data_IF_842284850445
#
_entry.id   IF_842284850445
#
_cell.length_a   1.000
_cell.length_b   1.000
_cell.length_c   1.000
_cell.angle_alpha   90.00
_cell.angle_beta   90.00
_cell.angle_gamma   90.00
#
_symmetry.space_group_name_H-M   'P 1'
#
loop_
_entity.id
_entity.type
_entity.pdbx_description
1 polymer ?
#
# COMPACT_ATOMS: atom_id res chain seq x y z
N UNK A 1 -30.44 13.40 -1.39
CA UNK A 1 -29.00 12.48 -1.88
C UNK A 1 -28.04 12.73 -0.88
N UNK A 2 -27.49 11.86 0.09
CA UNK A 2 -27.08 11.37 0.99
C UNK A 2 -25.38 11.68 0.59
N UNK A 3 -24.45 12.79 0.32
CA UNK A 3 -23.21 12.71 -0.21
C UNK A 3 -22.46 11.79 0.87
N UNK A 4 -21.89 10.86 0.35
CA UNK A 4 -20.86 10.09 0.90
C UNK A 4 -19.98 10.51 1.11
N UNK A 5 -19.30 11.08 2.19
CA UNK A 5 -18.44 11.47 2.64
C UNK A 5 -17.78 10.15 2.65
N UNK A 6 -16.80 9.87 1.61
CA UNK A 6 -15.71 8.94 1.56
C UNK A 6 -14.51 9.46 2.75
N UNK A 7 -14.53 9.42 3.72
CA UNK A 7 -13.47 10.32 4.12
C UNK A 7 -12.42 9.40 3.67
N UNK A 8 -11.24 10.45 3.46
CA UNK A 8 -10.00 10.39 3.41
C UNK A 8 -9.50 9.06 4.20
N UNK A 9 -9.49 8.43 3.17
CA UNK A 9 -8.75 7.07 3.74
C UNK A 9 -7.23 7.52 3.38
N UNK A 10 -6.31 7.69 4.35
CA UNK A 10 -4.87 8.30 5.06
C UNK A 10 -4.28 6.81 4.98
N UNK A 11 -4.13 6.15 4.23
CA UNK A 11 -3.29 4.98 4.61
C UNK A 11 -2.26 5.69 5.51
N UNK A 12 -1.70 4.63 6.38
CA UNK A 12 -0.45 4.62 7.47
C UNK A 12 0.40 4.57 6.12
N UNK A 13 1.11 5.66 6.69
CA UNK A 13 2.87 5.33 5.73
C UNK A 13 4.14 5.33 6.77
N UNK A 14 4.73 3.99 6.61
CA UNK A 14 6.00 3.89 7.06
C UNK A 14 7.68 4.25 6.40
N UNK A 15 8.11 4.82 7.35
CA UNK A 15 9.62 4.94 6.53
C UNK A 15 10.35 3.82 6.03
N UNK A 16 10.71 3.54 4.67
CA UNK A 16 11.10 2.54 4.49
C UNK A 16 12.67 3.11 3.58
N UNK A 17 13.43 3.03 4.24
CA UNK A 17 14.78 3.82 3.59
C UNK A 17 14.87 5.60 3.88
N UNK A 18 14.82 6.26 2.83
CA UNK A 18 14.53 7.48 2.94
C UNK A 18 13.15 7.74 1.97
N UNK A 19 12.47 6.85 1.85
CA UNK A 19 10.48 6.90 1.21
C UNK A 19 9.96 6.72 2.19
N UNK A 20 8.93 6.81 2.17
CA UNK A 20 7.38 7.16 2.85
C UNK A 20 7.01 5.78 1.80
N UNK A 21 6.20 4.56 2.18
CA UNK A 21 5.81 3.46 2.10
C UNK A 21 4.04 3.73 2.59
N UNK A 22 3.38 2.97 1.77
CA UNK A 22 1.68 2.74 2.32
C UNK A 22 2.32 1.51 3.52
N UNK A 23 2.25 1.26 4.65
CA UNK A 23 1.91 0.19 5.61
C UNK A 23 0.58 -0.13 5.75
N UNK A 24 0.12 -1.85 6.22
CA UNK A 24 -0.89 -1.97 6.56
C UNK A 24 -0.53 -2.89 8.32
N UNK A 25 -1.63 -2.65 9.00
CA UNK A 25 -1.20 -3.30 9.95
C UNK A 25 -1.47 -5.00 9.98
N UNK A 26 -2.10 -5.00 9.60
CA UNK A 26 -2.21 -6.67 9.05
C UNK A 26 -2.08 -7.13 7.43
N UNK A 27 -1.86 -8.73 7.36
CA UNK A 27 -1.74 -9.21 6.54
C UNK A 27 -2.76 -9.29 5.36
N UNK A 28 -4.12 -9.33 6.19
CA UNK A 28 -5.02 -8.96 5.29
C UNK A 28 -5.59 -7.95 4.44
N UNK A 29 -5.00 -6.85 5.57
CA UNK A 29 -5.67 -5.84 4.66
C UNK A 29 -4.55 -4.89 3.27
N UNK A 30 -3.57 -5.80 3.73
CA UNK A 30 -2.39 -5.72 2.54
C UNK A 30 -2.52 -6.49 1.69
N UNK A 31 -2.87 -7.64 1.56
CA UNK A 31 -3.45 -8.81 0.61
C UNK A 31 -4.74 -8.20 -0.48
N UNK A 32 -5.53 -7.45 0.32
CA UNK A 32 -6.67 -6.94 -0.29
C UNK A 32 -6.51 -5.67 -0.89
N UNK A 33 -5.26 -4.96 -0.39
CA UNK A 33 -5.22 -4.03 -0.81
C UNK A 33 -4.30 -4.24 -2.24
N UNK A 34 -3.00 -5.40 -2.51
CA UNK A 34 -2.41 -5.90 -3.29
C UNK A 34 -3.41 -5.67 -4.83
N UNK A 35 -4.49 -6.53 -4.31
CA UNK A 35 -6.08 -6.80 -5.23
C UNK A 35 -6.17 -5.80 -5.79
N UNK A 36 -6.42 -4.62 -4.91
CA UNK A 36 -7.24 -3.39 -5.56
C UNK A 36 -6.12 -2.68 -6.52
N UNK A 37 -4.86 -2.37 -5.51
CA UNK A 37 -3.61 -2.07 -6.27
C UNK A 37 -3.73 -2.58 -7.63
N UNK A 38 -3.48 -4.09 -7.58
CA UNK A 38 -3.20 -5.29 -9.39
C UNK A 38 -4.32 -4.52 -10.10
N UNK A 39 -6.02 -4.12 -9.45
CA UNK A 39 -6.58 -3.93 -10.23
C UNK A 39 -6.97 -2.42 -11.06
N UNK A 40 -6.93 -1.71 -9.86
CA UNK A 40 -7.00 -0.29 -10.61
C UNK A 40 -5.80 0.33 -11.04
N UNK A 41 -4.48 -0.01 -11.25
CA UNK A 41 -3.47 0.18 -11.48
C UNK A 41 -2.95 -0.82 -12.83
N UNK A 42 -3.13 -1.77 -13.30
CA UNK A 42 -3.50 -2.89 -13.79
C UNK A 42 -1.71 -3.41 -14.10
N UNK A 43 -1.24 -3.67 -12.52
CA UNK A 43 -0.12 -3.86 -12.34
C UNK A 43 0.49 -5.68 -11.93
N UNK A 44 1.69 -5.82 -12.22
CA UNK A 44 1.18 -7.79 -11.52
C UNK A 44 1.32 -7.47 -10.82
N UNK A 45 0.40 -8.51 -9.93
CA UNK A 45 0.44 -9.15 -8.16
C UNK A 45 1.33 -8.60 -7.56
N UNK A 46 1.10 -7.42 -6.77
CA UNK A 46 2.00 -7.42 -5.71
C UNK A 46 1.61 -8.30 -4.99
N UNK A 47 3.08 -8.62 -4.20
CA UNK A 47 3.49 -9.34 -2.84
C UNK A 47 3.57 -8.80 -2.15
N UNK A 48 3.16 -9.13 -0.90
CA UNK A 48 2.78 -8.50 0.55
C UNK A 48 4.34 -9.52 1.49
N UNK A 49 4.70 -8.23 2.11
CA UNK A 49 5.85 -8.15 2.97
C UNK A 49 6.05 -8.15 4.49
N UNK A 50 6.15 -8.38 5.61
CA UNK A 50 6.58 -7.86 6.46
C UNK A 50 7.50 -7.24 6.76
N UNK A 51 7.14 -6.24 7.58
CA UNK A 51 8.84 -5.16 7.77
C UNK A 51 9.57 -5.51 8.77
N UNK A 52 11.13 -5.29 8.60
CA UNK A 52 11.93 -5.73 9.63
C UNK A 52 11.82 -4.68 10.62
N UNK A 53 11.54 -3.41 11.06
CA UNK A 53 11.79 -2.11 11.79
C UNK A 53 10.56 -2.31 12.49
N UNK A 54 9.27 -3.01 12.46
CA UNK A 54 8.26 -2.51 12.63
C UNK A 54 6.61 -3.49 12.29
N UNK A 55 6.00 -3.90 13.59
CA UNK A 55 4.85 -4.37 12.70
C UNK A 55 3.80 -4.07 12.12
N UNK A 56 4.23 -3.86 10.34
CA UNK A 56 3.59 -3.62 10.05
C UNK A 56 3.88 -3.94 8.36
N UNK A 57 2.97 -4.48 7.33
CA UNK A 57 3.54 -4.98 6.21
C UNK A 57 3.51 -3.76 5.21
N UNK A 58 4.05 -4.31 4.17
CA UNK A 58 3.95 -3.81 3.04
C UNK A 58 3.96 -4.52 1.54
N UNK A 59 3.41 -3.36 0.26
CA UNK A 59 3.50 -4.06 -0.38
C UNK A 59 4.76 -3.60 -1.31
N UNK A 60 4.98 -4.70 -2.19
CA UNK A 60 6.23 -4.67 -3.05
C UNK A 60 5.65 -5.40 -4.55
N UNK A 61 5.57 -4.35 -5.42
CA UNK A 61 5.76 -4.78 -6.54
C UNK A 61 7.18 -5.62 -7.21
N UNK A 62 6.79 -6.70 -8.03
CA UNK A 62 7.82 -7.68 -8.53
C UNK A 62 8.27 -6.24 -9.35
N UNK A 63 7.64 -5.29 -9.93
CA UNK A 63 8.31 -4.29 -10.81
C UNK A 63 8.07 -2.82 -10.86
N UNK A 64 9.02 -2.30 -10.00
CA UNK A 64 8.75 -0.62 -10.39
C UNK A 64 7.61 0.09 -9.92
N UNK A 65 7.23 0.43 -8.37
CA UNK A 65 6.71 1.40 -7.73
C UNK A 65 7.08 2.91 -7.31
N UNK A 66 8.23 2.69 -7.56
CA UNK A 66 8.84 4.10 -6.82
C UNK A 66 8.62 5.07 -8.45
N UNK A 67 7.35 5.59 -8.64
CA UNK A 67 6.95 6.77 -8.88
C UNK A 67 6.84 8.03 -8.17
N UNK A 68 8.05 8.48 -7.88
CA UNK A 68 8.42 9.56 -7.27
C UNK A 68 7.77 10.81 -8.45
N UNK A 69 6.85 11.34 -7.55
CA UNK A 69 6.09 12.45 -8.34
C UNK A 69 6.69 13.25 -7.92
N UNK A 70 7.52 14.43 -7.43
CA UNK A 70 7.82 15.45 -7.90
C UNK A 70 9.46 16.25 -7.68
#
# INVERSE_FOLDING_TARGET
MKKNNFGSYEPKRCWVGDSQKICYASRDEAEVAAQVVAHDYGVPELTVYHCEYGDHWHLSSGGQASKNKR
#
